data_IF_314657502664
#
_entry.id   IF_314657502664
#
_cell.length_a   1.000
_cell.length_b   1.000
_cell.length_c   1.000
_cell.angle_alpha   90.00
_cell.angle_beta   90.00
_cell.angle_gamma   90.00
#
_symmetry.space_group_name_H-M   'P 1'
#
loop_
_entity.id
_entity.type
_entity.pdbx_description
1 polymer ?
#
# COMPACT_ATOMS: atom_id res chain seq x y z
N UNK A 1 43.50 5.76 -31.78
CA UNK A 1 42.64 5.50 -32.77
C UNK A 1 40.82 5.15 -32.19
N UNK A 2 40.28 5.97 -32.93
CA UNK A 2 38.84 5.75 -31.73
C UNK A 2 37.95 4.62 -32.92
N UNK A 3 37.94 4.20 -31.81
CA UNK A 3 36.68 2.83 -32.32
C UNK A 3 35.42 3.38 -33.39
N UNK A 4 35.49 2.72 -34.59
CA UNK A 4 34.31 3.55 -35.49
C UNK A 4 32.75 3.15 -34.89
N UNK A 5 31.70 3.61 -35.17
CA UNK A 5 30.08 2.94 -34.64
C UNK A 5 29.21 2.44 -35.84
N UNK A 6 28.50 1.58 -35.44
CA UNK A 6 27.63 1.18 -36.66
C UNK A 6 27.13 2.12 -37.23
N UNK A 7 27.00 1.90 -38.73
CA UNK A 7 27.01 2.59 -39.58
C UNK A 7 24.66 2.78 -39.59
N UNK A 8 24.60 4.18 -39.56
CA UNK A 8 22.82 4.66 -39.08
C UNK A 8 21.91 3.16 -39.73
N UNK A 9 22.25 3.26 -41.25
CA UNK A 9 21.31 2.29 -42.18
C UNK A 9 21.54 0.47 -41.85
N UNK A 10 22.37 0.87 -41.10
CA UNK A 10 22.56 -1.06 -40.14
C UNK A 10 22.17 -0.76 -39.13
N UNK A 11 21.67 0.49 -38.01
CA UNK A 11 21.23 0.37 -36.57
C UNK A 11 20.20 -0.47 -36.04
N UNK A 12 19.73 -1.18 -37.07
CA UNK A 12 18.80 -2.02 -36.63
C UNK A 12 19.46 -3.51 -36.31
N UNK A 13 20.27 -3.53 -36.79
CA UNK A 13 21.44 -4.65 -36.17
C UNK A 13 21.82 -4.95 -34.68
N UNK A 14 21.77 -4.18 -34.73
CA UNK A 14 22.55 -3.43 -33.13
C UNK A 14 23.87 -3.31 -33.00
N UNK A 15 24.67 -3.47 -32.17
CA UNK A 15 25.86 -2.87 -31.77
C UNK A 15 26.40 -3.60 -32.81
N UNK A 16 27.55 -3.04 -33.49
CA UNK A 16 28.58 -3.35 -34.74
C UNK A 16 29.71 -3.84 -33.58
N UNK A 17 29.88 -5.61 -33.45
CA UNK A 17 30.82 -6.51 -32.93
C UNK A 17 32.43 -6.10 -33.43
N UNK A 18 33.25 -5.84 -32.61
CA UNK A 18 34.61 -5.85 -32.60
C UNK A 18 35.88 -6.64 -31.95
N UNK A 19 36.85 -6.43 -32.28
CA UNK A 19 37.88 -7.62 -32.12
C UNK A 19 37.50 -8.47 -30.87
N UNK A 20 37.44 -7.53 -29.80
CA UNK A 20 37.57 -7.59 -28.58
C UNK A 20 35.90 -8.70 -27.85
N UNK A 21 35.08 -8.39 -28.08
CA UNK A 21 33.64 -8.88 -27.79
C UNK A 21 33.22 -10.22 -29.30
N UNK A 22 34.55 -10.42 -30.38
CA UNK A 22 34.45 -11.35 -30.90
C UNK A 22 34.98 -12.11 -30.27
N UNK A 23 36.77 -11.95 -29.40
CA UNK A 23 37.24 -12.91 -28.98
C UNK A 23 36.57 -13.39 -27.40
N UNK A 24 35.69 -12.50 -26.72
CA UNK A 24 34.75 -12.70 -25.84
C UNK A 24 33.62 -13.88 -26.34
N UNK A 25 33.25 -13.54 -27.49
CA UNK A 25 31.92 -14.67 -27.73
C UNK A 25 33.05 -16.17 -28.22
N UNK A 26 33.84 -16.10 -29.13
CA UNK A 26 34.41 -17.24 -29.24
C UNK A 26 35.47 -18.11 -27.98
N UNK A 27 35.55 -17.58 -27.33
CA UNK A 27 35.82 -17.86 -25.53
C UNK A 27 34.71 -18.21 -25.39
N UNK A 28 33.36 -18.00 -24.91
CA UNK A 28 32.17 -18.34 -24.59
C UNK A 28 31.81 -19.88 -25.32
N UNK A 29 31.81 -19.98 -26.63
CA UNK A 29 31.79 -20.78 -27.44
C UNK A 29 32.22 -21.88 -27.49
N UNK A 30 33.37 -21.66 -27.27
CA UNK A 30 35.12 -23.46 -27.34
C UNK A 30 34.30 -23.49 -25.73
N UNK A 31 34.08 -22.72 -24.81
CA UNK A 31 33.90 -23.43 -23.34
C UNK A 31 32.57 -23.94 -23.19
N UNK A 32 31.51 -23.64 -23.52
CA UNK A 32 30.11 -24.23 -23.89
C UNK A 32 30.26 -25.58 -25.19
N UNK A 33 30.93 -25.86 -26.38
CA UNK A 33 31.19 -26.72 -26.89
C UNK A 33 32.11 -27.83 -26.38
N UNK A 34 32.82 -27.53 -25.46
CA UNK A 34 34.12 -28.43 -24.37
C UNK A 34 32.84 -28.80 -23.44
N UNK A 35 32.31 -28.27 -22.67
CA UNK A 35 31.25 -28.69 -21.57
C UNK A 35 30.33 -29.59 -22.02
N UNK A 36 29.81 -29.66 -23.56
CA UNK A 36 28.87 -29.97 -23.93
C UNK A 36 29.37 -31.92 -24.45
N UNK A 37 30.68 -31.51 -24.99
CA UNK A 37 31.52 -32.18 -25.77
C UNK A 37 31.94 -33.46 -23.95
N UNK A 38 32.05 -32.99 -22.84
CA UNK A 38 32.24 -34.06 -21.64
C UNK A 38 30.91 -34.46 -21.59
N UNK A 39 29.70 -33.89 -21.22
CA UNK A 39 28.78 -34.49 -21.30
C UNK A 39 27.58 -35.17 -21.65
N UNK A 40 28.14 -35.34 -23.19
CA UNK A 40 28.53 -36.72 -24.14
C UNK A 40 29.02 -37.64 -24.08
N UNK A 41 30.66 -37.40 -23.55
CA UNK A 41 31.08 -38.55 -23.10
C UNK A 41 30.70 -39.24 -21.71
N UNK A 42 30.32 -38.59 -20.32
CA UNK A 42 29.88 -38.78 -19.70
C UNK A 42 28.56 -39.94 -19.60
N UNK A 43 27.26 -39.57 -20.38
CA UNK A 43 26.12 -39.83 -21.02
C UNK A 43 26.81 -41.10 -21.98
N UNK A 44 27.49 -41.44 -22.88
CA UNK A 44 27.58 -42.47 -23.24
C UNK A 44 28.59 -43.56 -22.50
N UNK A 45 29.29 -43.35 -21.32
CA UNK A 45 30.05 -44.08 -19.97
C UNK A 45 29.10 -44.25 -18.64
N UNK A 46 27.69 -44.01 -19.26
CA UNK A 46 26.68 -44.10 -18.11
C UNK A 46 26.43 -45.75 -17.84
N UNK A 47 26.97 -46.32 -16.53
CA UNK A 47 26.43 -47.63 -15.83
C UNK A 47 24.79 -47.47 -15.75
N UNK A 48 24.10 -48.17 -16.67
CA UNK A 48 22.62 -48.66 -16.86
C UNK A 48 22.32 -49.29 -15.07
N UNK A 49 22.90 -49.51 -14.11
CA UNK A 49 22.85 -50.23 -12.98
C UNK A 49 23.51 -49.58 -11.63
N UNK A 50 23.55 -47.78 -12.08
CA UNK A 50 24.19 -46.97 -11.07
C UNK A 50 22.89 -46.61 -10.55
N UNK A 51 23.28 -46.30 -8.76
CA UNK A 51 22.18 -46.10 -8.03
C UNK A 51 22.73 -45.30 -7.16
N UNK A 52 22.29 -43.87 -7.21
CA UNK A 52 22.16 -43.43 -5.66
C UNK A 52 21.10 -42.83 -4.88
N UNK A 53 21.26 -42.63 -3.75
CA UNK A 53 20.33 -42.79 -2.68
C UNK A 53 19.47 -41.44 -2.94
N UNK A 54 19.72 -40.08 -3.49
CA UNK A 54 19.27 -39.18 -3.92
C UNK A 54 17.59 -39.67 -5.30
N UNK A 55 17.66 -40.93 -5.93
CA UNK A 55 17.29 -41.11 -7.05
C UNK A 55 16.36 -41.59 -6.34
N UNK A 56 15.35 -41.40 -4.64
CA UNK A 56 14.40 -41.96 -4.00
C UNK A 56 13.63 -40.79 -4.01
N UNK A 57 14.15 -39.54 -3.91
CA UNK A 57 13.74 -38.33 -3.92
C UNK A 57 13.40 -37.48 -4.87
N UNK A 58 13.98 -38.40 -6.20
CA UNK A 58 13.84 -37.21 -7.50
C UNK A 58 13.46 -38.33 -8.46
N UNK A 59 12.68 -38.48 -9.05
CA UNK A 59 12.16 -39.02 -10.60
C UNK A 59 12.45 -38.83 -11.99
N UNK A 60 12.11 -39.02 -12.85
CA UNK A 60 12.37 -38.60 -14.27
C UNK A 60 11.19 -37.98 -15.14
N UNK A 61 10.64 -37.20 -15.60
CA UNK A 61 9.68 -37.22 -15.93
C UNK A 61 9.36 -37.84 -17.57
N UNK A 62 8.32 -37.87 -17.99
CA UNK A 62 8.32 -38.75 -19.36
C UNK A 62 8.48 -37.66 -19.87
N UNK A 63 9.26 -37.04 -20.20
CA UNK A 63 10.05 -35.72 -20.92
C UNK A 63 11.72 -35.96 -20.69
N UNK A 64 11.72 -36.98 -20.13
CA UNK A 64 13.08 -37.22 -19.98
C UNK A 64 14.11 -36.24 -18.91
N UNK A 65 13.15 -35.22 -18.11
CA UNK A 65 14.19 -34.03 -17.35
C UNK A 65 14.08 -34.97 -15.86
N UNK A 66 15.32 -34.73 -15.09
CA UNK A 66 15.03 -35.07 -13.84
C UNK A 66 14.51 -33.71 -13.14
N UNK A 67 13.76 -34.50 -11.85
CA UNK A 67 12.84 -33.14 -11.11
C UNK A 67 13.20 -33.78 -9.66
N UNK A 68 13.52 -33.18 -8.97
CA UNK A 68 12.88 -33.47 -7.42
C UNK A 68 11.62 -33.48 -6.53
N UNK A 69 11.63 -34.52 -5.93
CA UNK A 69 10.25 -34.92 -5.24
C UNK A 69 10.26 -33.66 -4.46
N UNK A 70 9.58 -32.57 -4.30
CA UNK A 70 9.45 -31.42 -3.10
C UNK A 70 8.72 -32.52 -2.26
N UNK A 71 9.15 -32.81 -0.78
CA UNK A 71 8.64 -33.21 0.41
C UNK A 71 7.03 -32.93 0.24
N UNK A 72 6.42 -33.11 0.23
CA UNK A 72 5.06 -33.01 0.52
C UNK A 72 5.19 -32.42 2.48
N UNK A 73 4.83 -31.00 2.50
CA UNK A 73 4.29 -30.34 3.94
C UNK A 73 3.91 -31.36 5.11
N UNK A 74 4.81 -31.79 5.56
CA UNK A 74 4.57 -32.76 6.69
C UNK A 74 2.56 -32.45 6.92
N UNK A 75 1.82 -33.15 6.56
CA UNK A 75 0.40 -33.18 6.71
C UNK A 75 0.28 -32.53 8.43
N UNK A 76 -0.16 -31.55 8.83
CA UNK A 76 0.05 -31.18 10.09
C UNK A 76 -1.71 -32.28 10.88
N UNK A 77 -1.13 -32.65 11.93
CA UNK A 77 -1.95 -33.26 13.10
C UNK A 77 -3.11 -32.14 12.84
N UNK A 78 -4.50 -32.89 12.98
CA UNK A 78 -5.46 -32.73 13.06
C UNK A 78 -5.47 -31.24 14.06
N UNK A 79 -5.14 -31.65 14.73
CA UNK A 79 -4.79 -31.02 16.30
C UNK A 79 -4.03 -29.76 16.39
N UNK A 80 -2.76 -29.91 14.98
CA UNK A 80 -1.86 -28.73 14.89
C UNK A 80 -2.72 -27.68 14.25
N UNK A 81 -3.63 -28.39 13.07
CA UNK A 81 -4.26 -27.25 11.91
C UNK A 81 -5.44 -26.92 12.88
N UNK A 82 -6.14 -27.52 13.71
CA UNK A 82 -7.20 -26.52 15.00
C UNK A 82 -6.18 -25.69 16.23
N UNK A 83 -5.06 -26.15 16.54
CA UNK A 83 -4.32 -24.78 16.69
C UNK A 83 -3.66 -23.82 16.19
N UNK A 84 -3.22 -24.18 15.02
CA UNK A 84 -3.46 -22.77 13.85
C UNK A 84 -4.33 -21.93 13.98
N UNK A 85 -5.87 -22.52 13.84
CA UNK A 85 -6.93 -21.76 13.99
C UNK A 85 -7.11 -20.86 14.71
N UNK A 86 -6.56 -21.56 15.91
CA UNK A 86 -7.26 -20.54 17.24
C UNK A 86 -6.04 -19.48 17.50
N UNK A 87 -4.83 -19.75 16.84
CA UNK A 87 -3.68 -18.39 16.84
C UNK A 87 -4.44 -17.39 15.73
N UNK A 88 -4.73 -17.84 15.08
CA UNK A 88 -5.25 -16.79 13.72
C UNK A 88 -6.76 -15.90 13.97
N UNK A 89 -7.55 -16.48 14.81
CA UNK A 89 -8.52 -16.23 15.54
C UNK A 89 -8.58 -15.43 16.65
N UNK A 90 -6.94 -15.44 17.65
CA UNK A 90 -6.55 -14.78 18.69
C UNK A 90 -5.84 -13.16 17.87
N UNK A 91 -5.29 -13.33 16.58
CA UNK A 91 -4.72 -12.24 16.05
C UNK A 91 -5.72 -11.53 15.57
N UNK A 92 -6.58 -11.89 14.63
CA UNK A 92 -7.85 -11.25 14.07
C UNK A 92 -8.44 -10.19 15.45
N UNK A 93 -8.51 -11.03 16.56
CA UNK A 93 -9.34 -10.11 17.94
C UNK A 93 -8.58 -9.17 18.31
N UNK A 94 -7.32 -9.32 18.38
CA UNK A 94 -6.19 -8.47 18.88
C UNK A 94 -6.04 -7.23 17.81
N UNK A 95 -5.83 -7.32 16.20
CA UNK A 95 -6.53 -6.47 15.45
C UNK A 95 -7.22 -5.87 15.53
N UNK A 96 -8.61 -6.52 15.37
CA UNK A 96 -9.82 -5.48 15.79
C UNK A 96 -9.75 -4.63 17.20
N UNK A 97 -9.61 -5.37 18.11
CA UNK A 97 -9.72 -4.38 19.22
C UNK A 97 -8.36 -2.58 18.97
N UNK A 98 -7.54 -3.35 18.43
CA UNK A 98 -6.46 -2.06 17.82
C UNK A 98 -6.92 -1.12 16.93
N UNK A 99 -7.80 -1.57 15.86
CA UNK A 99 -8.61 -1.00 14.80
C UNK A 99 -9.60 -0.10 15.32
N UNK A 100 -10.44 -0.41 16.72
CA UNK A 100 -11.51 -0.22 17.52
C UNK A 100 -11.04 0.70 18.47
N UNK A 101 -9.62 0.90 18.50
CA UNK A 101 -9.20 1.96 19.72
C UNK A 101 -8.75 3.00 18.41
N UNK A 102 -8.15 2.78 17.41
CA UNK A 102 -7.92 3.88 16.64
C UNK A 102 -9.65 5.04 16.31
N UNK A 103 -10.32 3.81 16.04
CA UNK A 103 -11.53 4.51 15.78
C UNK A 103 -12.14 5.67 16.66
N UNK A 104 -11.80 4.68 17.87
CA UNK A 104 -12.57 5.52 18.95
C UNK A 104 -11.57 6.82 19.49
N UNK A 105 -9.99 6.99 19.04
CA UNK A 105 -9.26 8.04 19.17
C UNK A 105 -9.59 8.77 17.96
N UNK A 106 -9.87 8.55 17.10
CA UNK A 106 -10.29 9.62 15.84
C UNK A 106 -11.53 10.30 16.05
N UNK A 107 -12.12 9.58 16.51
CA UNK A 107 -14.26 9.59 16.69
C UNK A 107 -14.11 11.20 18.04
N UNK A 108 -13.08 10.60 19.18
CA UNK A 108 -12.36 11.61 20.10
C UNK A 108 -12.04 12.91 19.44
N UNK A 109 -11.00 13.22 19.10
CA UNK A 109 -10.35 14.21 17.90
C UNK A 109 -11.48 14.93 17.14
N UNK A 110 -12.83 14.13 16.95
CA UNK A 110 -13.52 14.91 15.57
C UNK A 110 -14.20 15.35 16.08
N UNK A 111 -14.09 16.80 16.83
CA UNK A 111 -15.09 17.70 17.61
C UNK A 111 -16.33 18.12 16.72
N UNK A 112 -16.41 17.78 15.80
CA UNK A 112 -17.19 19.23 14.97
C UNK A 112 -18.36 18.25 13.84
N UNK A 113 -17.40 16.90 13.29
CA UNK A 113 -18.25 16.19 12.06
C UNK A 113 -19.44 15.73 12.44
N UNK A 114 -19.63 15.30 13.35
CA UNK A 114 -21.43 14.61 13.34
C UNK A 114 -22.40 15.41 13.86
N UNK A 115 -21.99 17.19 13.68
CA UNK A 115 -22.88 18.26 13.19
C UNK A 115 -23.78 17.98 11.61
N UNK A 116 -23.63 17.24 10.88
CA UNK A 116 -24.17 17.43 9.76
C UNK A 116 -25.70 15.83 10.34
N UNK A 117 -25.14 15.27 11.31
CA UNK A 117 -26.19 14.03 11.64
C UNK A 117 -27.11 14.37 12.47
N UNK A 118 -27.00 14.86 13.44
CA UNK A 118 -27.99 15.24 14.50
C UNK A 118 -28.79 16.23 14.53
N UNK A 119 -30.28 16.71 13.85
CA UNK A 119 -31.17 17.43 13.86
C UNK A 119 -31.27 18.01 15.46
N UNK A 120 -30.59 18.46 15.85
CA UNK A 120 -31.23 19.03 17.26
C UNK A 120 -32.03 20.20 17.42
N UNK A 121 -33.28 20.57 18.29
CA UNK A 121 -34.30 21.76 18.30
C UNK A 121 -33.57 22.40 19.12
N UNK A 122 -34.21 24.01 19.17
CA UNK A 122 -33.19 24.80 19.85
C UNK A 122 -34.37 25.62 20.23
N UNK A 123 -35.34 25.64 21.34
CA UNK A 123 -36.36 26.73 22.18
C UNK A 123 -35.90 27.28 22.42
N UNK A 124 -36.60 28.62 22.09
CA UNK A 124 -36.75 29.93 23.24
C UNK A 124 -37.96 30.16 23.61
N UNK A 125 -37.71 30.42 25.01
CA UNK A 125 -38.66 31.35 25.41
C UNK A 125 -38.73 32.77 26.01
N UNK A 126 -40.19 32.91 25.50
CA UNK A 126 -40.52 34.77 25.68
C UNK A 126 -41.80 34.50 26.56
N UNK A 127 -41.71 36.03 27.22
CA UNK A 127 -42.67 36.07 28.03
C UNK A 127 -44.34 36.51 27.68
N UNK A 128 -44.54 37.22 26.26
CA UNK A 128 -45.01 37.89 25.55
C UNK A 128 -45.88 37.14 24.25
N UNK A 129 -46.81 36.80 23.91
CA UNK A 129 -47.44 36.39 22.85
C UNK A 129 -46.44 37.47 21.56
N UNK A 130 -46.74 38.71 21.72
CA UNK A 130 -46.49 39.72 20.73
C UNK A 130 -44.71 39.65 20.46
N UNK A 131 -44.16 39.47 21.55
CA UNK A 131 -42.68 39.21 21.59
C UNK A 131 -42.22 37.52 20.46
N UNK A 132 -43.24 36.80 21.01
CA UNK A 132 -42.93 35.76 19.86
C UNK A 132 -43.11 35.70 18.71
N UNK A 133 -44.30 36.84 18.40
CA UNK A 133 -44.65 37.12 16.34
C UNK A 133 -44.02 38.01 15.91
N UNK A 134 -42.93 39.02 16.56
CA UNK A 134 -41.84 39.42 16.57
C UNK A 134 -40.69 39.59 16.47
N UNK A 135 -40.40 38.41 16.73
CA UNK A 135 -38.85 37.52 17.28
C UNK A 135 -37.89 37.42 16.07
N UNK A 136 -36.67 38.24 16.60
CA UNK A 136 -35.94 38.45 15.43
C UNK A 136 -34.33 37.21 15.58
N UNK A 137 -34.03 36.15 15.54
CA UNK A 137 -33.32 35.60 16.05
C UNK A 137 -31.56 36.42 15.59
N UNK A 138 -31.28 37.35 14.79
CA UNK A 138 -30.18 38.29 14.51
C UNK A 138 -29.98 39.13 15.80
N UNK A 139 -30.79 39.98 16.30
CA UNK A 139 -31.30 41.01 17.12
C UNK A 139 -30.89 40.21 18.48
N UNK A 140 -31.86 38.97 18.60
CA UNK A 140 -31.54 38.06 19.84
C UNK A 140 -30.40 37.85 20.65
N UNK A 141 -29.59 37.24 19.71
CA UNK A 141 -28.52 36.86 19.44
C UNK A 141 -26.79 37.58 19.17
N UNK A 142 -27.39 38.78 19.04
CA UNK A 142 -26.71 40.06 18.92
C UNK A 142 -25.28 39.22 17.91
N UNK A 143 -25.79 38.50 16.67
CA UNK A 143 -24.81 38.17 15.67
C UNK A 143 -25.14 38.03 14.46
N UNK A 144 -24.23 38.09 13.68
CA UNK A 144 -24.19 38.51 12.08
C UNK A 144 -25.12 37.32 11.67
N UNK A 145 -25.83 37.35 10.87
CA UNK A 145 -27.11 36.77 9.91
C UNK A 145 -26.07 35.20 9.60
N UNK A 146 -24.59 35.37 9.01
CA UNK A 146 -24.04 34.58 8.29
C UNK A 146 -24.04 33.07 9.01
N UNK A 147 -23.71 33.81 10.59
CA UNK A 147 -23.27 33.02 12.01
C UNK A 147 -24.68 31.84 12.17
N UNK A 148 -25.47 32.36 11.80
CA UNK A 148 -27.24 32.17 12.64
C UNK A 148 -27.36 30.29 12.01
N UNK A 149 -26.72 29.93 10.68
CA UNK A 149 -27.48 28.40 10.45
C UNK A 149 -26.20 27.85 11.04
N UNK A 150 -25.07 28.38 11.81
CA UNK A 150 -23.86 27.11 11.85
C UNK A 150 -24.37 26.80 14.03
N UNK A 151 -24.49 26.05 14.29
CA UNK A 151 -24.83 25.46 15.65
C UNK A 151 -23.51 26.10 16.34
N UNK A 152 -22.18 25.85 16.56
CA UNK A 152 -21.41 26.13 17.54
C UNK A 152 -20.62 27.28 17.02
N UNK A 153 -19.66 28.09 17.57
CA UNK A 153 -19.46 29.35 17.99
C UNK A 153 -19.89 30.59 16.77
N UNK A 154 -21.14 30.80 17.73
CA UNK A 154 -21.38 32.09 17.19
C UNK A 154 -21.28 33.44 18.27
N UNK A 155 -20.15 34.12 17.89
CA UNK A 155 -19.63 35.24 18.37
C UNK A 155 -20.84 36.40 18.06
N UNK A 156 -20.87 37.26 19.41
CA UNK A 156 -21.26 38.71 19.48
C UNK A 156 -20.59 39.23 18.84
N UNK A 157 -21.32 40.43 17.75
CA UNK A 157 -21.06 41.10 17.02
C UNK A 157 -19.79 41.89 17.84
N UNK A 158 -19.58 42.46 19.49
CA UNK A 158 -18.89 43.16 20.51
C UNK A 158 -17.85 42.43 20.15
N UNK A 159 -17.91 41.02 20.77
CA UNK A 159 -17.04 40.12 20.89
C UNK A 159 -15.79 39.80 19.34
N UNK A 160 -16.55 40.23 18.45
CA UNK A 160 -15.40 40.31 17.09
C UNK A 160 -15.36 41.50 16.85
N UNK A 161 -15.86 42.70 17.27
CA UNK A 161 -15.14 44.14 17.06
C UNK A 161 -13.91 44.10 18.56
N UNK A 162 -14.11 43.72 19.68
CA UNK A 162 -12.80 43.42 20.61
C UNK A 162 -12.08 42.50 20.28
N UNK A 163 -11.74 41.38 19.72
CA UNK A 163 -11.32 39.95 19.50
C UNK A 163 -9.75 40.84 18.17
N UNK A 164 -8.59 40.45 18.71
CA UNK A 164 -7.62 40.79 17.77
C UNK A 164 -7.58 39.31 17.30
N UNK A 165 -7.51 39.41 15.80
CA UNK A 165 -6.97 37.71 15.48
C UNK A 165 -5.09 37.43 14.88
N UNK A 166 -5.28 36.46 15.98
CA UNK A 166 -3.76 36.13 15.94
C UNK A 166 -3.31 34.98 15.20
N UNK A 167 -3.69 34.49 14.46
CA UNK A 167 -3.25 33.83 13.16
C UNK A 167 -3.72 34.38 11.50
N UNK A 168 -2.83 34.26 10.62
CA UNK A 168 -3.07 34.34 9.37
C UNK A 168 -3.27 35.92 8.69
N UNK A 169 -3.26 37.06 8.87
CA UNK A 169 -3.41 38.34 9.36
C UNK A 169 -3.09 38.59 7.12
N UNK A 170 -2.50 38.09 6.54
CA UNK A 170 -2.65 38.29 4.95
C UNK A 170 -3.02 36.96 4.39
N UNK A 171 -3.36 37.13 3.34
CA UNK A 171 -3.51 36.33 1.67
C UNK A 171 -2.07 35.14 1.67
N UNK A 172 -1.14 35.96 2.17
CA UNK A 172 0.22 34.99 1.72
C UNK A 172 0.66 34.60 2.87
N UNK A 173 -0.13 34.36 4.20
CA UNK A 173 0.02 33.33 4.83
C UNK A 173 -1.00 32.19 5.02
N UNK A 174 -1.71 31.94 4.34
CA UNK A 174 -2.30 30.55 3.47
C UNK A 174 -1.55 30.08 2.49
N UNK A 175 -0.90 28.80 3.52
CA UNK A 175 -0.35 28.18 2.51
C UNK A 175 -1.13 27.36 1.79
N UNK A 176 -1.25 26.49 0.50
CA UNK A 176 -2.17 25.12 0.21
C UNK A 176 -0.94 23.62 0.58
N UNK A 177 -1.78 22.99 0.99
CA UNK A 177 -1.18 21.45 1.05
C UNK A 177 -1.41 21.00 -0.29
N UNK A 178 -0.48 20.73 -0.66
CA UNK A 178 -0.16 20.12 -1.46
C UNK A 178 -0.16 18.25 -1.23
#
# INVERSE_FOLDING_TARGET
>A
MNEKLQPESRAQFGLLEKKKDYVQRARDYNYKKRKLQRLRQKALSRNPDEFHFHMIRSHVGEDGVHHENTPEPDEDTLLQKKLKDLEDLKYLKHRLNVENQKIEKLRATLHFADTVATKNTHTIFVDTEKEAKNFDPVKYFDTPKEVLNRRYNRPRISTLQSSSIINAKGKNDVKVCS
#
